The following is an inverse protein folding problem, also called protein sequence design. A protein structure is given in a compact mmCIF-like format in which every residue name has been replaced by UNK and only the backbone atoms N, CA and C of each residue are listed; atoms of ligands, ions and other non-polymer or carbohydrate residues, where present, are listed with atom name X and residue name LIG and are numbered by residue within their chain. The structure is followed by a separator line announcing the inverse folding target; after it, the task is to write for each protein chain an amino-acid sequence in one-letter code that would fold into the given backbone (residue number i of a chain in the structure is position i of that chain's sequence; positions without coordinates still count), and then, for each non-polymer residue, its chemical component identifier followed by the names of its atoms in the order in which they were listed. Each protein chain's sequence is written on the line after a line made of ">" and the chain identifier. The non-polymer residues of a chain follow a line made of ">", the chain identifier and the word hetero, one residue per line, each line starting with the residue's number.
data_IF_399641209965
#
_entry.id   IF_399641209965
#
_cell.length_a   1.000
_cell.length_b   1.000
_cell.length_c   1.000
_cell.angle_alpha   90.00
_cell.angle_beta   90.00
_cell.angle_gamma   90.00
#
_symmetry.space_group_name_H-M   'P 1'
#
loop_
_entity.id
_entity.type
_entity.pdbx_description
1 polymer ?
#
# COMPACT_ATOMS: atom_id res chain seq x y z
N UNK A 1 -9.74 -21.17 4.84
CA UNK A 1 -9.54 -20.70 3.56
C UNK A 1 -8.54 -20.16 3.66
N UNK A 2 -7.29 -20.05 2.69
CA UNK A 2 -5.85 -19.52 2.68
C UNK A 2 -6.02 -18.12 2.04
N UNK A 3 -5.82 -16.69 1.86
CA UNK A 3 -5.50 -16.12 1.62
C UNK A 3 -3.88 -14.84 1.10
N UNK A 4 -3.73 -14.59 -0.01
CA UNK A 4 -2.31 -14.13 -0.26
C UNK A 4 -2.82 -12.78 -0.11
N UNK A 5 -1.59 -12.02 0.91
CA UNK A 5 -2.02 -10.54 0.77
C UNK A 5 -0.68 -10.04 0.12
N UNK A 6 -0.55 -8.76 -0.86
CA UNK A 6 0.38 -8.01 -1.45
C UNK A 6 0.07 -6.94 -0.91
N UNK A 7 1.34 -5.88 -1.36
CA UNK A 7 1.64 -4.51 -1.22
C UNK A 7 2.20 -4.01 -2.31
N UNK A 8 1.17 -2.90 -2.67
CA UNK A 8 1.72 -1.80 -3.69
C UNK A 8 2.14 -0.51 -3.31
N UNK A 9 3.96 -0.10 -3.12
CA UNK A 9 3.84 1.01 -1.91
C UNK A 9 4.62 1.68 -2.91
N UNK A 10 4.93 3.26 -2.16
CA UNK A 10 6.28 4.24 -2.82
C UNK A 10 5.18 4.53 -4.11
N UNK A 11 6.63 4.67 -5.03
CA UNK A 11 6.61 4.81 -6.63
C UNK A 11 5.34 4.33 -6.89
N UNK A 12 5.29 2.98 -6.81
CA UNK A 12 4.49 2.02 -7.94
C UNK A 12 3.15 2.35 -7.63
N UNK A 13 2.91 2.51 -6.32
CA UNK A 13 1.43 3.10 -5.60
C UNK A 13 1.17 4.24 -6.24
N UNK A 14 1.71 5.21 -6.52
CA UNK A 14 1.22 6.26 -7.39
C UNK A 14 0.68 6.06 -8.67
N UNK A 15 1.85 5.35 -9.33
CA UNK A 15 1.05 5.13 -10.71
C UNK A 15 0.29 4.28 -11.05
N UNK A 16 -0.05 2.84 -9.52
CA UNK A 16 -0.68 2.05 -10.15
C UNK A 16 -2.21 2.35 -9.74
N UNK A 17 -2.30 3.92 -8.81
CA UNK A 17 -3.87 4.43 -8.26
C UNK A 17 -4.42 4.73 -9.58
N UNK A 18 -3.71 5.41 -10.55
CA UNK A 18 -4.41 6.18 -11.54
C UNK A 18 -4.92 5.06 -12.41
N UNK A 19 -4.73 4.25 -12.88
CA UNK A 19 -4.82 2.92 -13.30
C UNK A 19 -6.92 2.27 -13.14
N UNK A 20 -7.80 1.60 -14.23
CA UNK A 20 -8.33 1.26 -13.58
C UNK A 20 -8.37 0.07 -12.60
N UNK A 21 -9.29 -0.82 -11.95
CA UNK A 21 -9.32 -1.90 -11.06
C UNK A 21 -9.23 -2.54 -12.03
N UNK A 22 -9.90 -2.95 -12.93
CA UNK A 22 -9.44 -4.33 -13.94
C UNK A 22 -8.28 -4.57 -14.21
N UNK A 23 -7.55 -3.57 -14.72
CA UNK A 23 -6.09 -3.08 -15.13
C UNK A 23 -4.82 -3.76 -14.06
N UNK A 24 -5.11 -3.02 -12.59
CA UNK A 24 -4.58 -3.03 -11.69
C UNK A 24 -4.70 -4.96 -10.70
N UNK A 25 -5.91 -5.45 -11.25
CA UNK A 25 -6.16 -6.99 -10.87
C UNK A 25 -5.18 -7.96 -11.93
N UNK A 26 -5.71 -8.06 -12.82
CA UNK A 26 -5.06 -8.58 -14.05
C UNK A 26 -3.16 -8.22 -13.93
N UNK A 27 -2.52 -7.31 -13.60
CA UNK A 27 -1.13 -6.99 -13.54
C UNK A 27 -0.87 -7.98 -12.51
N UNK A 28 -1.73 -7.82 -10.88
CA UNK A 28 -1.40 -8.84 -9.81
C UNK A 28 -1.35 -10.19 -9.88
N UNK A 29 -2.48 -10.40 -10.85
CA UNK A 29 -3.13 -11.76 -11.05
C UNK A 29 -1.28 -12.52 -12.09
N UNK A 30 -0.81 -11.51 -12.90
CA UNK A 30 -0.13 -12.33 -13.78
C UNK A 30 1.22 -12.51 -13.01
N UNK A 31 1.25 -11.23 -12.19
CA UNK A 31 2.61 -11.68 -11.61
C UNK A 31 2.34 -12.64 -10.51
N UNK A 32 1.35 -12.89 -9.89
CA UNK A 32 1.16 -14.25 -9.03
C UNK A 32 1.51 -15.35 -10.26
N UNK A 33 0.67 -15.57 -11.23
CA UNK A 33 1.12 -16.19 -11.79
C UNK A 33 2.74 -16.91 -12.58
N UNK A 34 3.27 -15.61 -12.58
CA UNK A 34 4.76 -15.79 -12.93
C UNK A 34 5.18 -16.28 -12.07
N UNK A 35 5.44 -16.09 -10.51
CA UNK A 35 6.30 -16.63 -9.50
C UNK A 35 5.59 -17.79 -8.32
N UNK A 36 4.46 -18.07 -8.65
CA UNK A 36 3.84 -19.05 -7.79
C UNK A 36 2.90 -20.06 -8.48
N UNK A 37 2.76 -19.77 -9.87
CA UNK A 37 2.74 -20.93 -11.10
C UNK A 37 0.92 -20.51 -11.89
N UNK A 38 0.34 -21.51 -12.67
CA UNK A 38 -1.04 -21.41 -13.07
C UNK A 38 -2.33 -21.16 -12.02
N UNK A 39 -1.63 -21.57 -11.30
CA UNK A 39 -2.98 -22.48 -10.24
C UNK A 39 -3.19 -20.80 -9.61
N UNK A 40 -2.85 -19.84 -9.65
CA UNK A 40 -3.04 -18.58 -8.75
C UNK A 40 -4.09 -17.89 -9.97
N UNK A 41 -4.57 -18.35 -10.96
CA UNK A 41 -5.73 -17.73 -11.58
C UNK A 41 -6.77 -18.72 -10.85
N UNK A 42 -6.32 -19.79 -10.25
CA UNK A 42 -7.83 -20.39 -9.64
C UNK A 42 -8.07 -19.75 -8.16
N UNK A 43 -8.74 -18.73 -8.02
CA UNK A 43 -9.12 -18.18 -6.55
C UNK A 43 -10.48 -17.51 -6.99
N UNK A 44 -10.87 -17.27 -5.23
CA UNK A 44 -12.66 -17.61 -5.52
C UNK A 44 -13.03 -15.88 -5.24
N UNK A 45 -12.00 -14.92 -4.69
CA UNK A 45 -12.27 -13.65 -4.47
C UNK A 45 -10.68 -12.86 -4.78
N UNK A 46 -10.74 -11.44 -4.97
CA UNK A 46 -10.15 -10.61 -4.82
C UNK A 46 -10.55 -9.27 -4.72
N UNK A 47 -9.48 -8.39 -3.35
CA UNK A 47 -10.12 -7.44 -3.46
C UNK A 47 -8.50 -5.95 -2.99
N UNK A 48 -8.54 -4.81 -3.15
CA UNK A 48 -7.97 -3.95 -3.43
C UNK A 48 -8.57 -3.32 -2.19
N UNK A 49 -7.33 -2.40 -1.71
CA UNK A 49 -8.03 -1.29 -0.63
C UNK A 49 -6.72 0.22 -1.09
N UNK A 50 -7.00 1.36 -1.87
CA UNK A 50 -6.37 2.26 -1.80
C UNK A 50 -6.23 3.72 -0.60
N UNK A 51 -5.39 2.69 0.28
CA UNK A 51 -5.30 3.74 1.61
C UNK A 51 -4.51 5.09 1.34
N UNK A 52 -3.89 5.64 0.08
CA UNK A 52 -3.95 6.80 -0.15
C UNK A 52 -5.33 8.16 -0.44
N UNK A 53 -6.21 7.26 -0.31
CA UNK A 53 -7.36 7.73 -0.46
C UNK A 53 -8.39 7.52 0.32
N UNK A 54 -7.47 7.41 1.98
CA UNK A 54 -8.69 7.13 3.01
C UNK A 54 -8.57 8.09 3.41
N UNK A 55 -9.84 9.32 3.52
CA UNK A 55 -9.51 10.26 4.42
C UNK A 55 -9.05 10.90 5.92
N UNK A 56 -9.29 9.80 6.52
CA UNK A 56 -8.53 10.17 7.70
C UNK A 56 -7.56 9.30 8.32
N UNK A 57 -6.35 8.72 7.50
CA UNK A 57 -5.66 7.89 7.83
C UNK A 57 -4.20 8.67 6.92
N UNK A 58 -4.08 9.39 5.59
CA UNK A 58 -3.54 9.94 5.42
C UNK A 58 -2.30 9.23 4.59
N UNK A 59 -2.54 7.76 4.58
CA UNK A 59 -2.06 6.94 4.05
C UNK A 59 -1.41 5.70 4.57
N UNK A 60 -0.79 4.76 4.29
CA UNK A 60 -0.77 3.37 4.54
C UNK A 60 0.77 2.70 4.35
N UNK A 61 1.65 1.88 5.21
CA UNK A 61 1.46 1.77 6.52
C UNK A 61 1.75 2.33 7.72
N UNK A 62 2.81 3.60 7.37
CA UNK A 62 3.39 4.54 8.49
C UNK A 62 3.21 5.67 7.72
N UNK A 63 4.00 6.78 8.59
CA UNK A 63 4.70 7.80 8.26
C UNK A 63 5.85 7.50 8.00
N UNK A 64 6.34 8.38 7.05
CA UNK A 64 7.34 8.84 6.11
C UNK A 64 7.87 9.87 7.01
N UNK A 65 9.74 10.30 7.54
CA UNK A 65 10.04 11.62 7.62
C UNK A 65 11.19 11.53 6.52
N UNK A 66 11.19 12.82 6.10
CA UNK A 66 12.05 13.29 5.00
C UNK A 66 13.44 13.79 5.13
N UNK A 67 14.60 13.57 4.82
CA UNK A 67 16.18 13.54 5.17
C UNK A 67 16.24 14.76 6.65
N UNK A 68 16.24 14.24 7.54
CA UNK A 68 16.92 15.37 8.74
C UNK A 68 15.58 15.78 9.72
N UNK A 69 14.40 15.63 9.16
CA UNK A 69 13.40 15.61 10.30
C UNK A 69 13.64 15.05 11.11
N UNK A 70 13.90 13.70 11.32
CA UNK A 70 13.79 12.44 12.78
C UNK A 70 15.12 13.49 13.60
N UNK A 71 15.82 13.44 13.15
CA UNK A 71 17.34 14.16 14.05
C UNK A 71 16.66 15.50 14.42
N UNK A 72 16.42 16.67 13.85
CA UNK A 72 15.74 17.77 14.22
C UNK A 72 14.61 17.67 15.16
N UNK A 73 13.45 17.11 14.62
CA UNK A 73 12.00 16.93 15.31
C UNK A 73 11.46 16.26 16.31
N UNK A 74 12.19 14.89 16.50
CA UNK A 74 11.75 13.48 17.06
C UNK A 74 11.40 14.35 18.19
N UNK A 75 11.75 14.93 19.04
CA UNK A 75 11.32 15.13 20.20
C UNK A 75 9.97 15.67 19.98
N UNK A 76 9.55 16.73 19.10
CA UNK A 76 8.37 16.98 18.62
C UNK A 76 6.97 15.98 18.91
N UNK A 77 7.12 14.87 18.11
CA UNK A 77 6.36 13.80 18.11
C UNK A 77 5.49 13.60 18.96
N UNK A 78 5.99 13.52 20.15
CA UNK A 78 5.10 13.85 21.45
C UNK A 78 5.28 14.50 23.06
N UNK A 79 5.72 15.87 22.03
CA UNK A 79 6.14 16.71 22.65
C UNK A 79 4.59 17.84 23.11
N UNK A 80 3.95 17.85 24.47
CA UNK A 80 2.89 18.69 24.69
C UNK A 80 2.48 19.95 23.74
N UNK A 81 1.39 20.54 23.37
CA UNK A 81 1.35 21.86 22.86
C UNK A 81 0.13 22.39 23.70
N UNK A 82 0.28 23.13 24.48
CA UNK A 82 -1.02 23.96 25.63
C UNK A 82 -0.99 23.03 27.02
N UNK A 83 -2.44 22.87 27.12
CA UNK A 83 -2.71 21.91 28.13
C UNK A 83 -3.10 20.14 28.00
#
# INVERSE_FOLDING_TARGET
>A
MLALVGFIAGQQASQWSSKESGERREAVLSSLVKYLGPEARSFIHYEEKDWAKEDYSGGCPVNVMAPGLLTYYHPSLRKPCGR
#
